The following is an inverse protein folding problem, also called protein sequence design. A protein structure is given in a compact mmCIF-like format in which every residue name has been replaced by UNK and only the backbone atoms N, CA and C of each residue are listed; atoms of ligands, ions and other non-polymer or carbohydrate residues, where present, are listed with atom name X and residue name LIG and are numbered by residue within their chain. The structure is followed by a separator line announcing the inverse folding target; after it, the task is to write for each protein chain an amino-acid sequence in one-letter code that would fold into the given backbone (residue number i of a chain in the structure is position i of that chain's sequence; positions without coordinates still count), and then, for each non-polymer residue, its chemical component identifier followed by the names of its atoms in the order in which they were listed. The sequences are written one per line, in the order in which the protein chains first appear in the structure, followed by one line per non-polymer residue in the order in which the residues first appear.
data_IF_036408830510
#
_entry.id   IF_036408830510
#
_cell.length_a   1.000
_cell.length_b   1.000
_cell.length_c   1.000
_cell.angle_alpha   90.00
_cell.angle_beta   90.00
_cell.angle_gamma   90.00
#
_symmetry.space_group_name_H-M   'P 1'
#
loop_
_entity.id
_entity.type
_entity.pdbx_description
1 polymer ?
#
# COMPACT_ATOMS: atom_id res chain seq x y z
N UNK A 1 -11.22 10.59 -21.15
CA UNK A 1 -10.90 11.70 -20.51
C UNK A 1 -11.88 12.36 -19.73
N UNK A 2 -11.76 12.67 -18.68
CA UNK A 2 -12.79 13.27 -17.86
C UNK A 2 -12.99 15.01 -17.76
N UNK A 3 -11.77 15.69 -18.62
CA UNK A 3 -11.32 17.14 -18.76
C UNK A 3 -11.21 17.41 -20.36
N UNK A 4 -11.74 18.55 -20.84
CA UNK A 4 -11.80 18.64 -22.04
C UNK A 4 -11.73 20.33 -22.22
N UNK A 5 -10.23 20.96 -22.77
CA UNK A 5 -10.59 22.21 -22.82
C UNK A 5 -11.14 22.46 -24.49
N UNK A 6 -11.46 23.73 -24.92
CA UNK A 6 -12.21 24.42 -25.96
C UNK A 6 -11.15 25.37 -25.66
N UNK A 7 -10.54 25.77 -26.81
CA UNK A 7 -10.34 27.58 -27.10
C UNK A 7 -11.18 27.77 -27.74
N UNK A 8 -11.75 29.43 -27.08
CA UNK A 8 -12.92 29.96 -27.76
C UNK A 8 -12.64 31.91 -27.70
N UNK A 9 -12.43 31.97 -28.88
CA UNK A 9 -12.31 33.47 -29.31
C UNK A 9 -13.23 34.39 -28.79
N UNK A 10 -13.06 35.47 -28.14
CA UNK A 10 -13.89 36.18 -27.36
C UNK A 10 -13.21 37.61 -27.75
N UNK A 11 -14.00 38.50 -28.37
CA UNK A 11 -13.49 39.72 -28.90
C UNK A 11 -13.80 41.24 -28.15
N UNK A 12 -13.41 41.49 -27.32
CA UNK A 12 -13.47 42.77 -26.02
C UNK A 12 -13.75 43.98 -27.53
N UNK A 13 -14.51 45.10 -27.17
CA UNK A 13 -14.15 46.58 -27.61
C UNK A 13 -13.30 46.99 -27.44
N UNK A 14 -11.95 47.92 -28.43
CA UNK A 14 -12.67 47.84 -29.81
C UNK A 14 -12.00 46.99 -30.57
N UNK A 15 -11.91 46.15 -30.58
CA UNK A 15 -11.20 44.60 -31.82
C UNK A 15 -9.93 43.58 -31.32
N UNK A 16 -9.85 43.71 -30.06
CA UNK A 16 -8.96 42.97 -29.29
C UNK A 16 -9.74 41.25 -29.12
N UNK A 17 -8.91 40.74 -29.85
CA UNK A 17 -9.25 39.13 -30.04
C UNK A 17 -8.20 38.53 -29.42
N UNK A 18 -9.33 37.73 -28.31
CA UNK A 18 -8.73 37.37 -26.60
C UNK A 18 -8.85 35.58 -27.48
N UNK A 19 -7.50 34.66 -27.22
CA UNK A 19 -7.96 33.30 -26.85
C UNK A 19 -8.47 32.87 -25.52
N UNK A 20 -9.43 32.63 -25.24
CA UNK A 20 -9.86 32.13 -23.83
C UNK A 20 -9.79 30.40 -23.64
N UNK A 21 -9.49 29.76 -23.07
CA UNK A 21 -9.61 28.75 -22.69
C UNK A 21 -10.23 28.21 -22.16
N UNK A 22 -11.56 27.66 -22.33
CA UNK A 22 -12.65 27.12 -21.11
C UNK A 22 -12.49 25.27 -21.33
N UNK A 23 -12.10 25.82 -19.64
CA UNK A 23 -11.91 24.08 -19.32
C UNK A 23 -13.32 23.22 -18.85
N UNK A 24 -13.76 22.29 -19.05
CA UNK A 24 -14.98 21.34 -19.01
C UNK A 24 -14.61 19.95 -18.09
N UNK A 25 -15.26 19.86 -17.28
CA UNK A 25 -14.95 18.41 -16.44
C UNK A 25 -16.03 18.02 -15.72
N UNK A 26 -16.06 16.64 -15.84
CA UNK A 26 -16.64 15.82 -15.15
C UNK A 26 -16.94 15.41 -13.43
N UNK A 27 -16.74 16.44 -12.92
CA UNK A 27 -16.63 15.50 -11.32
C UNK A 27 -16.75 14.55 -11.18
N UNK A 28 -18.14 13.84 -11.22
CA UNK A 28 -18.52 12.73 -10.96
C UNK A 28 -17.36 11.25 -11.47
N UNK A 29 -17.57 11.87 -12.49
CA UNK A 29 -16.53 10.98 -13.36
C UNK A 29 -14.77 11.09 -13.12
N UNK A 30 -14.25 12.09 -11.94
CA UNK A 30 -13.46 11.94 -11.86
C UNK A 30 -12.86 11.97 -10.49
N UNK A 31 -14.06 11.96 -9.34
CA UNK A 31 -13.99 11.20 -8.28
C UNK A 31 -14.42 9.77 -8.47
N UNK A 32 -15.02 9.01 -9.32
CA UNK A 32 -15.10 7.75 -9.59
C UNK A 32 -14.12 7.25 -9.73
N UNK A 33 -12.73 7.86 -10.82
CA UNK A 33 -12.04 7.44 -10.82
C UNK A 33 -10.53 7.85 -9.82
N UNK A 34 -10.71 8.81 -9.11
CA UNK A 34 -9.73 8.63 -7.79
C UNK A 34 -10.03 7.28 -6.57
N UNK A 35 -11.42 6.92 -6.98
CA UNK A 35 -11.58 5.63 -5.88
C UNK A 35 -11.26 4.84 -6.44
N UNK A 36 -11.44 4.39 -7.89
CA UNK A 36 -10.80 3.32 -8.65
C UNK A 36 -9.20 3.30 -8.70
N UNK A 37 -8.29 4.70 -8.51
CA UNK A 37 -6.92 4.40 -8.54
C UNK A 37 -6.39 3.89 -6.83
N UNK A 38 -7.40 4.70 -6.12
CA UNK A 38 -6.79 4.16 -4.51
C UNK A 38 -7.33 2.66 -4.40
N UNK A 39 -8.36 1.81 -4.73
CA UNK A 39 -8.84 0.30 -4.68
C UNK A 39 -8.11 -0.41 -5.34
N UNK A 40 -7.50 0.12 -6.96
CA UNK A 40 -5.96 -0.78 -7.40
C UNK A 40 -4.50 -0.61 -7.42
N UNK A 41 -4.47 0.77 -5.99
CA UNK A 41 -2.91 0.56 -5.88
C UNK A 41 -2.82 0.03 -4.79
N UNK A 42 -3.90 0.08 -3.68
CA UNK A 42 -4.07 -0.94 -2.48
C UNK A 42 -3.96 -2.29 -2.88
N UNK A 43 -4.65 -3.13 -3.99
CA UNK A 43 -5.03 -4.44 -4.57
C UNK A 43 -3.90 -4.69 -5.05
N UNK A 44 -2.98 -3.89 -5.86
CA UNK A 44 -1.53 -4.14 -6.55
C UNK A 44 -0.76 -4.66 -5.52
N UNK A 45 -0.42 -3.66 -4.28
CA UNK A 45 0.92 -3.56 -3.27
C UNK A 45 0.27 -5.23 -2.41
N UNK A 46 -0.89 -5.02 -2.22
CA UNK A 46 -1.41 -7.05 -2.02
C UNK A 46 -0.93 -7.53 -2.42
N UNK A 47 -1.01 -7.80 -3.67
CA UNK A 47 -0.77 -8.61 -4.49
C UNK A 47 1.03 -9.07 -5.32
N UNK A 48 1.50 -8.01 -4.72
CA UNK A 48 2.46 -8.00 -5.46
C UNK A 48 3.31 -8.34 -4.23
N UNK A 49 3.25 -7.87 -2.90
CA UNK A 49 3.60 -8.35 -1.70
C UNK A 49 3.26 -9.94 -1.17
N UNK A 50 2.11 -10.17 -1.45
CA UNK A 50 1.80 -11.86 -1.12
C UNK A 50 2.62 -12.24 -2.26
N UNK A 51 2.88 -12.10 -3.14
CA UNK A 51 3.68 -12.80 -4.19
C UNK A 51 5.01 -13.34 -3.44
N UNK A 52 6.03 -11.96 -3.00
CA UNK A 52 7.00 -11.53 -2.87
C UNK A 52 7.19 -12.52 -1.38
N UNK A 53 5.88 -12.33 -0.39
CA UNK A 53 6.43 -13.10 0.44
C UNK A 53 6.03 -14.77 0.59
N UNK A 54 5.07 -15.23 0.00
CA UNK A 54 5.13 -16.35 -0.73
C UNK A 54 6.76 -17.15 -1.73
N UNK A 55 6.99 -15.78 -2.01
CA UNK A 55 7.87 -16.74 -2.79
C UNK A 55 9.17 -16.58 -1.64
N UNK A 56 9.40 -15.25 -0.64
CA UNK A 56 10.53 -15.65 0.38
C UNK A 56 10.49 -16.54 1.41
N UNK A 57 9.11 -17.32 1.51
CA UNK A 57 9.00 -17.87 2.75
C UNK A 57 8.87 -19.58 1.56
N UNK A 58 8.81 -19.91 1.00
CA UNK A 58 8.10 -20.93 0.92
C UNK A 58 8.97 -21.84 -0.84
N UNK A 59 9.88 -20.95 -1.59
CA UNK A 59 10.56 -20.94 -2.29
C UNK A 59 10.09 -21.18 -3.87
N UNK A 60 10.34 -20.94 -4.96
CA UNK A 60 10.04 -21.33 -6.22
C UNK A 60 9.26 -22.81 -6.19
N UNK A 61 7.86 -23.00 -6.83
CA UNK A 61 7.67 -24.39 -6.85
C UNK A 61 7.62 -24.59 -5.31
N UNK A 62 7.25 -24.00 -4.13
CA UNK A 62 7.44 -24.96 -2.37
C UNK A 62 8.27 -25.46 -1.92
N UNK A 63 9.89 -25.89 -2.89
CA UNK A 63 10.64 -26.57 -3.06
C UNK A 63 11.56 -25.98 -1.53
N UNK A 64 11.14 -24.89 -0.57
CA UNK A 64 11.75 -24.64 0.75
C UNK A 64 10.56 -24.55 1.91
N UNK A 65 9.71 -24.93 1.25
CA UNK A 65 7.94 -24.73 2.21
C UNK A 65 8.24 -26.05 3.43
N UNK A 66 7.73 -25.84 4.52
CA UNK A 66 7.70 -26.78 5.37
C UNK A 66 6.90 -27.84 5.06
N UNK A 67 5.86 -28.13 3.83
CA UNK A 67 5.17 -29.13 3.67
C UNK A 67 5.88 -30.02 3.00
N UNK A 68 6.62 -29.53 2.03
CA UNK A 68 7.87 -30.19 1.20
C UNK A 68 8.62 -31.17 2.15
N UNK A 69 9.37 -30.34 3.20
CA UNK A 69 10.34 -30.86 3.93
C UNK A 69 9.41 -32.39 5.14
N UNK A 70 8.37 -31.44 5.50
CA UNK A 70 8.18 -32.96 6.70
C UNK A 70 7.44 -34.17 5.44
N UNK A 71 7.20 -34.36 4.70
CA UNK A 71 6.94 -34.85 3.59
C UNK A 71 7.76 -35.81 3.01
N UNK A 72 9.50 -35.36 3.05
CA UNK A 72 10.65 -35.84 3.18
C UNK A 72 10.89 -36.83 4.13
N UNK A 73 10.85 -35.84 5.63
CA UNK A 73 10.64 -36.83 6.80
C UNK A 73 9.81 -37.75 6.66
N UNK A 74 8.49 -37.81 6.33
CA UNK A 74 8.12 -39.14 6.54
C UNK A 74 7.95 -39.92 5.74
N UNK A 75 9.01 -39.56 4.33
CA UNK A 75 9.49 -40.79 3.58
C UNK A 75 10.93 -41.71 3.78
N UNK A 76 11.75 -40.48 4.69
CA UNK A 76 12.63 -41.30 5.41
C UNK A 76 12.38 -41.83 6.59
N UNK A 77 11.29 -41.80 7.34
CA UNK A 77 10.97 -42.53 8.11
C UNK A 77 10.06 -44.02 7.88
N UNK A 78 9.59 -43.82 6.67
CA UNK A 78 9.11 -45.13 6.28
C UNK A 78 10.36 -46.15 5.57
N UNK A 79 10.91 -45.59 5.71
CA UNK A 79 12.04 -46.09 4.48
C UNK A 79 13.11 -47.02 5.58
N UNK A 80 13.49 -45.98 6.82
CA UNK A 80 14.51 -46.43 8.21
C UNK A 80 13.56 -47.66 8.61
N UNK A 81 11.83 -47.59 8.86
CA UNK A 81 10.94 -48.62 9.64
C UNK A 81 11.28 -50.33 8.63
N UNK A 82 11.56 -49.78 7.50
CA UNK A 82 11.72 -51.34 6.51
C UNK A 82 12.95 -51.78 7.19
N UNK A 83 14.09 -51.18 7.52
CA UNK A 83 15.40 -51.85 7.84
C UNK A 83 16.03 -50.92 9.11
N UNK A 84 15.63 -50.42 10.12
CA UNK A 84 15.86 -50.17 11.07
C UNK A 84 17.41 -50.42 11.96
N UNK A 85 17.86 -51.46 11.37
CA UNK A 85 19.81 -51.71 11.79
C UNK A 85 20.57 -51.20 10.77
N UNK A 86 19.70 -50.45 9.74
CA UNK A 86 21.06 -49.61 8.61
C UNK A 86 21.41 -48.51 8.93
N UNK A 87 22.35 -47.72 9.77
CA UNK A 87 23.02 -47.09 10.38
C UNK A 87 22.54 -45.99 9.46
N UNK A 88 22.94 -45.94 8.42
CA UNK A 88 22.78 -45.07 7.08
C UNK A 88 21.54 -44.32 6.78
N UNK A 89 20.49 -45.18 6.93
CA UNK A 89 19.05 -44.73 7.08
C UNK A 89 18.54 -43.88 7.96
N UNK A 90 19.03 -44.48 9.15
CA UNK A 90 18.82 -44.02 10.30
C UNK A 90 19.30 -42.10 10.08
N UNK A 91 20.91 -42.20 9.90
CA UNK A 91 21.42 -40.76 9.76
C UNK A 91 20.44 -40.01 8.78
N UNK A 92 19.74 -40.67 7.77
CA UNK A 92 18.74 -40.13 6.56
C UNK A 92 17.36 -39.10 7.38
N UNK A 93 17.11 -39.90 8.19
CA UNK A 93 15.84 -39.45 9.19
C UNK A 93 16.29 -38.42 9.72
N UNK A 94 17.55 -37.83 10.54
CA UNK A 94 18.11 -37.18 11.34
C UNK A 94 18.20 -35.82 10.48
N UNK A 95 18.86 -36.33 9.36
CA UNK A 95 18.85 -35.10 8.35
C UNK A 95 17.83 -34.33 7.68
N UNK A 96 16.44 -35.20 7.89
CA UNK A 96 15.37 -34.94 7.48
C UNK A 96 14.71 -33.71 8.21
N UNK A 97 14.86 -34.41 9.95
CA UNK A 97 14.23 -33.81 10.66
C UNK A 97 14.96 -32.41 10.73
N UNK A 98 16.43 -32.12 10.59
CA UNK A 98 16.80 -30.63 10.30
C UNK A 98 16.45 -29.96 9.55
N UNK A 99 16.04 -30.71 8.52
CA UNK A 99 15.40 -29.62 7.41
C UNK A 99 14.34 -29.44 7.92
N UNK A 100 13.02 -30.13 8.39
CA UNK A 100 11.96 -29.52 8.41
C UNK A 100 12.20 -28.03 9.45
N UNK A 101 13.12 -28.08 10.39
CA UNK A 101 13.42 -27.76 11.32
C UNK A 101 14.27 -26.39 10.83
N UNK A 102 15.04 -26.57 10.06
CA UNK A 102 15.52 -25.35 8.94
C UNK A 102 14.67 -24.47 8.32
N UNK A 103 13.27 -25.55 7.73
CA UNK A 103 12.59 -24.70 6.73
C UNK A 103 11.39 -24.04 7.88
N UNK A 104 11.14 -24.36 9.06
CA UNK A 104 10.22 -23.56 9.92
C UNK A 104 10.95 -22.18 10.17
N UNK A 105 12.23 -22.40 10.23
CA UNK A 105 12.80 -21.01 11.55
C UNK A 105 13.64 -20.18 10.48
N UNK A 106 13.26 -20.78 8.71
CA UNK A 106 13.61 -19.44 7.88
C UNK A 106 12.71 -19.06 7.78
N UNK A 107 11.39 -19.87 7.33
CA UNK A 107 10.23 -18.73 7.02
C UNK A 107 9.75 -18.33 8.38
N UNK A 108 10.02 -18.43 8.81
CA UNK A 108 9.41 -17.14 10.39
C UNK A 108 11.02 -16.04 10.38
N UNK A 109 12.14 -16.67 9.81
CA UNK A 109 12.69 -15.41 9.63
C UNK A 109 13.03 -14.13 8.09
N UNK A 110 11.89 -14.60 7.09
CA UNK A 110 11.39 -14.19 6.02
C UNK A 110 10.47 -13.89 6.46
N UNK A 111 9.65 -13.73 7.27
CA UNK A 111 8.61 -13.11 7.71
C UNK A 111 8.73 -11.84 8.31
N UNK A 112 9.84 -12.25 9.13
CA UNK A 112 9.91 -10.61 10.06
C UNK A 112 11.15 -10.15 9.17
N UNK A 113 11.32 -10.04 8.30
CA UNK A 113 12.64 -9.64 7.26
C UNK A 113 11.65 -8.79 6.70
N UNK A 114 10.23 -9.76 5.71
CA UNK A 114 9.37 -8.54 5.12
C UNK A 114 8.95 -7.83 5.77
N UNK A 115 8.12 -7.94 7.14
CA UNK A 115 7.55 -7.24 7.97
C UNK A 115 8.75 -5.89 8.40
N UNK A 116 9.61 -6.18 8.16
CA UNK A 116 10.55 -5.10 8.43
C UNK A 116 10.62 -4.01 7.27
N UNK A 117 10.62 -4.74 5.80
CA UNK A 117 10.77 -4.29 4.74
C UNK A 117 9.34 -3.27 4.36
N UNK A 118 7.95 -3.98 4.43
CA UNK A 118 6.92 -3.73 4.65
C UNK A 118 6.78 -1.97 5.42
N UNK A 119 7.23 -1.96 6.69
CA UNK A 119 7.74 -0.58 7.84
C UNK A 119 8.88 0.13 6.53
N UNK A 120 9.75 -0.12 6.03
CA UNK A 120 10.71 0.53 5.49
C UNK A 120 9.21 1.39 4.24
N UNK A 121 8.75 0.60 3.45
CA UNK A 121 8.31 1.11 1.95
C UNK A 121 6.95 1.84 2.73
N UNK A 122 6.36 1.87 3.69
CA UNK A 122 5.09 2.61 4.26
C UNK A 122 5.88 3.60 4.63
N UNK A 123 6.86 3.73 5.52
CA UNK A 123 8.24 5.60 5.55
C UNK A 123 8.03 6.26 4.90
N UNK A 124 8.73 5.29 3.47
CA UNK A 124 9.14 5.97 2.03
C UNK A 124 7.56 6.44 1.63
N UNK A 125 6.68 5.34 1.54
CA UNK A 125 4.86 5.88 1.07
C UNK A 125 4.40 7.52 1.99
N UNK A 126 4.94 7.44 2.98
CA UNK A 126 4.27 8.78 4.14
C UNK A 126 5.38 9.49 3.62
N UNK A 127 6.28 9.37 3.35
CA UNK A 127 7.32 10.66 3.25
C UNK A 127 6.58 11.15 1.29
N UNK A 128 6.38 10.50 0.39
CA UNK A 128 5.93 10.77 -0.81
C UNK A 128 4.98 11.40 -0.71
N UNK A 129 3.60 10.62 0.26
CA UNK A 129 2.12 11.23 0.39
C UNK A 129 2.32 12.76 0.68
N UNK A 130 3.34 13.29 2.21
CA UNK A 130 3.63 14.14 2.45
C UNK A 130 4.21 15.71 1.45
N UNK A 131 5.33 15.44 0.92
CA UNK A 131 5.77 15.77 -0.63
C UNK A 131 4.39 16.18 -1.67
N UNK A 132 3.39 15.04 -1.73
CA UNK A 132 2.34 15.52 -2.49
C UNK A 132 1.85 16.36 -2.31
N UNK A 133 1.13 16.51 -0.80
CA UNK A 133 0.42 17.32 -0.61
C UNK A 133 1.03 18.35 -0.44
N UNK A 134 2.46 18.51 0.04
CA UNK A 134 3.22 20.21 0.10
C UNK A 134 2.88 20.79 -1.67
N UNK A 135 3.35 20.12 -2.54
CA UNK A 135 2.88 20.27 -3.60
C UNK A 135 1.74 20.57 -4.38
N UNK A 136 0.81 19.58 -3.71
CA UNK A 136 -0.94 20.44 -3.45
C UNK A 136 -1.24 21.60 -3.31
N UNK A 137 -0.93 22.34 -2.30
CA UNK A 137 -0.69 23.31 -1.49
C UNK A 137 -0.39 24.50 -2.57
N UNK A 138 0.84 24.16 -3.17
CA UNK A 138 1.13 25.37 -4.22
C UNK A 138 0.11 25.41 -5.33
N UNK A 139 -0.11 24.22 -6.29
CA UNK A 139 -1.41 24.07 -7.04
C UNK A 139 -2.31 24.83 -7.02
N UNK A 140 -3.07 24.54 -5.38
CA UNK A 140 -4.43 24.59 -4.75
C UNK A 140 -4.07 26.42 -4.66
N UNK A 141 -2.96 27.01 -4.43
CA UNK A 141 -2.74 28.49 -3.98
C UNK A 141 -2.37 29.26 -5.18
N UNK A 142 -2.16 28.46 -6.18
CA UNK A 142 -2.11 28.91 -7.66
C UNK A 142 -3.81 29.04 -8.60
N UNK A 143 -4.45 28.13 -8.26
CA UNK A 143 -5.41 28.29 -8.51
C UNK A 143 -6.55 28.73 -7.74
N UNK A 144 -6.38 29.52 -6.07
CA UNK A 144 -6.93 30.60 -5.23
C UNK A 144 -6.48 31.46 -6.08
N UNK A 145 -5.69 32.15 -6.51
CA UNK A 145 -4.70 33.24 -6.83
C UNK A 145 -5.78 33.72 -8.11
N UNK A 146 -5.24 33.09 -9.46
CA UNK A 146 -5.80 33.20 -10.27
C UNK A 146 -7.18 33.19 -10.17
N UNK A 147 -8.32 32.20 -9.63
CA UNK A 147 -9.56 32.62 -9.87
C UNK A 147 -9.96 34.05 -9.27
N UNK A 148 -9.45 34.22 -8.24
CA UNK A 148 -9.93 35.97 -7.47
C UNK A 148 -9.43 37.35 -7.91
N UNK A 149 -8.34 37.21 -9.12
CA UNK A 149 -7.10 37.72 -9.97
C UNK A 149 -8.26 37.73 -11.37
N UNK A 150 -9.44 36.88 -11.81
CA UNK A 150 -9.75 36.25 -13.41
C UNK A 150 -9.12 35.95 -14.16
N UNK A 151 -7.65 35.67 -14.00
CA UNK A 151 -6.96 34.98 -15.05
C UNK A 151 -7.23 33.64 -15.27
N UNK A 152 -7.10 33.11 -16.55
CA UNK A 152 -6.98 31.42 -16.88
C UNK A 152 -6.47 30.74 -15.74
N UNK A 153 -6.36 29.77 -15.31
CA UNK A 153 -6.06 28.88 -14.05
C UNK A 153 -6.43 27.53 -14.61
N UNK A 154 -6.26 27.51 -16.09
CA UNK A 154 -6.78 25.75 -16.53
C UNK A 154 -5.52 24.83 -16.35
N UNK A 155 -4.01 25.30 -16.28
CA UNK A 155 -3.07 24.73 -16.11
C UNK A 155 -2.84 24.39 -14.79
N UNK A 156 -3.14 25.49 -13.51
CA UNK A 156 -2.98 25.22 -12.31
C UNK A 156 -4.07 23.92 -11.89
N UNK A 157 -5.19 24.11 -12.70
CA UNK A 157 -6.12 22.74 -12.35
C UNK A 157 -6.00 21.77 -12.60
N UNK A 158 -5.23 21.28 -13.79
CA UNK A 158 -5.04 20.20 -14.45
C UNK A 158 -3.74 19.50 -13.70
N UNK A 159 -2.77 20.30 -12.81
CA UNK A 159 -1.67 20.53 -12.55
C UNK A 159 -2.50 19.68 -10.88
N UNK A 160 -2.95 20.46 -10.53
CA UNK A 160 -3.82 19.96 -8.92
C UNK A 160 -4.50 18.96 -9.12
N UNK A 161 -5.54 18.52 -10.42
CA UNK A 161 -6.17 17.27 -10.14
C UNK A 161 -5.04 16.21 -10.81
N UNK A 162 -3.78 16.09 -11.38
CA UNK A 162 -2.83 15.53 -11.22
C UNK A 162 -2.33 14.86 -10.06
N UNK A 163 -1.92 15.78 -9.23
CA UNK A 163 -1.22 15.61 -7.66
C UNK A 163 -2.42 14.77 -6.82
N UNK A 164 -3.45 15.50 -7.12
CA UNK A 164 -4.97 14.53 -6.21
C UNK A 164 -5.08 13.08 -6.93
N UNK A 165 -4.68 12.93 -7.98
CA UNK A 165 -4.69 11.47 -8.43
C UNK A 165 -3.47 10.62 -8.01
N UNK A 166 -2.48 10.74 -8.24
CA UNK A 166 -1.18 10.59 -6.96
C UNK A 166 -1.42 10.40 -5.82
N UNK A 167 -2.07 11.04 -4.95
CA UNK A 167 -2.57 11.47 -3.40
C UNK A 167 -2.94 10.01 -3.54
N UNK A 168 -4.06 10.08 -4.42
CA UNK A 168 -5.19 9.23 -4.41
C UNK A 168 -4.77 7.60 -4.09
N UNK A 169 -3.79 7.68 -5.09
CA UNK A 169 -3.18 6.24 -4.89
C UNK A 169 -2.84 5.53 -3.80
N UNK A 170 -2.24 6.85 -3.13
CA UNK A 170 -1.66 6.39 -1.60
C UNK A 170 -2.72 6.22 -0.47
N UNK A 171 -4.22 6.62 -0.55
CA UNK A 171 -4.85 6.63 0.37
C UNK A 171 -6.44 7.24 -0.13
N UNK A 172 -7.34 6.58 0.06
CA UNK A 172 -8.65 7.04 -0.38
C UNK A 172 -8.86 8.71 0.35
N UNK A 173 -9.46 9.21 -0.96
CA UNK A 173 -9.67 10.55 -0.08
C UNK A 173 -11.04 10.90 -1.30
N UNK A 174 -11.79 11.81 -0.30
CA UNK A 174 -12.50 12.61 -0.81
C UNK A 174 -12.56 13.85 -0.76
N UNK A 175 -13.33 15.25 -2.02
CA UNK A 175 -12.63 16.10 -1.85
C UNK A 175 -14.02 17.34 -2.06
N UNK A 176 -14.10 18.32 -1.73
CA UNK A 176 -14.77 19.48 -2.15
C UNK A 176 -14.18 20.97 -1.97
N UNK A 177 -14.69 21.28 -2.82
CA UNK A 177 -14.24 22.83 -3.27
C UNK A 177 -15.43 24.06 -2.46
N UNK A 178 -14.87 24.86 -2.07
CA UNK A 178 -15.23 25.84 -1.56
C UNK A 178 -14.95 27.39 -2.57
N UNK A 179 -15.60 28.67 -2.00
CA UNK A 179 -15.20 29.67 -2.69
C UNK A 179 -13.77 30.13 -3.19
N UNK A 180 -13.89 30.72 -4.64
CA UNK A 180 -12.41 30.83 -5.05
C UNK A 180 -11.55 29.84 -5.33
N UNK A 181 -12.35 28.71 -5.54
CA UNK A 181 -12.12 27.06 -5.70
C UNK A 181 -11.14 26.67 -5.15
N UNK A 182 -10.62 27.32 -3.96
CA UNK A 182 -10.25 26.05 -2.88
C UNK A 182 -10.86 25.31 -2.92
N UNK A 183 -10.12 23.53 -2.67
CA UNK A 183 -10.04 22.31 -2.81
C UNK A 183 -9.76 21.90 -0.89
N UNK A 184 -10.37 21.49 -0.43
CA UNK A 184 -10.13 20.56 1.13
C UNK A 184 -10.46 19.29 0.45
N UNK A 185 -9.07 18.69 1.10
CA UNK A 185 -8.94 16.95 1.20
C UNK A 185 -9.31 16.47 2.03
N UNK A 186 -10.04 15.03 2.38
CA UNK A 186 -10.17 14.19 3.70
C UNK A 186 -9.75 13.12 2.91
N UNK A 187 -9.50 11.85 3.91
CA UNK A 187 -9.79 10.53 4.39
C UNK A 187 -11.51 9.72 3.29
N UNK A 188 -11.32 9.03 3.23
CA UNK A 188 -12.96 8.42 3.04
C UNK A 188 -13.16 8.03 4.46
N UNK A 189 -12.67 7.86 5.41
CA UNK A 189 -13.05 7.95 6.87
C UNK A 189 -13.36 9.22 7.58
N UNK A 190 -12.89 10.27 6.55
CA UNK A 190 -13.40 11.72 7.16
C UNK A 190 -12.36 12.67 7.95
N UNK A 191 -10.80 12.02 8.12
CA UNK A 191 -9.90 12.45 8.74
C UNK A 191 -9.29 13.61 7.68
N UNK A 192 -9.35 14.90 8.14
CA UNK A 192 -8.81 15.61 7.31
C UNK A 192 -7.67 15.89 6.81
N UNK A 193 -6.71 15.48 5.49
CA UNK A 193 -5.33 15.54 5.07
C UNK A 193 -5.09 16.92 4.32
N UNK A 194 -6.27 17.92 3.72
CA UNK A 194 -5.58 19.32 3.82
C UNK A 194 -6.57 20.00 3.88
N UNK A 195 -6.61 21.07 4.58
CA UNK A 195 -7.11 22.20 4.95
C UNK A 195 -6.47 23.71 4.93
N UNK A 196 -6.57 24.21 3.76
CA UNK A 196 -4.80 25.61 3.28
C UNK A 196 -3.65 25.02 3.06
N UNK A 197 -3.21 23.99 4.32
CA UNK A 197 -2.11 23.74 4.47
C UNK A 197 -2.46 22.26 5.06
N UNK A 198 -1.39 21.21 4.58
CA UNK A 198 -1.37 20.26 4.67
C UNK A 198 -1.13 19.58 5.80
N UNK A 199 -2.08 18.58 6.47
CA UNK A 199 -1.72 18.01 7.30
C UNK A 199 -0.74 16.88 7.66
N UNK A 200 -0.16 16.93 8.73
CA UNK A 200 0.89 15.85 8.94
C UNK A 200 0.81 14.65 9.00
N UNK A 201 1.22 13.85 7.68
CA UNK A 201 1.03 12.49 7.70
C UNK A 201 2.52 11.69 8.87
N UNK A 202 2.41 11.33 9.75
CA UNK A 202 3.81 10.45 10.36
C UNK A 202 3.45 9.07 10.47
N UNK A 203 4.79 8.31 10.55
CA UNK A 203 4.95 6.87 11.06
C UNK A 203 6.63 7.00 11.11
N UNK A 204 6.58 5.82 12.45
CA UNK A 204 7.73 5.49 12.49
C UNK A 204 8.45 3.74 12.67
N UNK A 205 9.15 3.08 11.30
CA UNK A 205 9.15 2.25 10.78
C UNK A 205 9.84 1.69 12.47
N UNK A 206 9.43 0.06 12.69
CA UNK A 206 10.20 -1.01 13.68
C UNK A 206 11.88 -1.04 12.59
N UNK A 207 12.74 -1.32 13.60
CA UNK A 207 14.11 -1.71 13.20
C UNK A 207 14.35 -3.11 13.05
N UNK A 208 12.95 -3.75 13.59
CA UNK A 208 13.09 -5.43 13.70
C UNK A 208 12.09 -5.64 13.64
N UNK A 209 11.18 -6.73 14.22
CA UNK A 209 10.02 -7.55 14.65
C UNK A 209 10.63 -9.27 14.76
N UNK A 210 9.39 -9.36 16.04
CA UNK A 210 9.66 -10.58 16.60
C UNK A 210 8.63 -10.94 16.23
N UNK A 211 8.45 -12.56 16.22
CA UNK A 211 7.20 -13.12 16.45
C UNK A 211 6.23 -12.61 17.24
N UNK A 212 4.74 -12.09 17.38
CA UNK A 212 3.59 -11.64 18.14
C UNK A 212 3.60 -10.12 18.14
N UNK A 213 5.26 -9.62 17.60
CA UNK A 213 5.58 -8.02 17.98
C UNK A 213 4.28 -7.65 17.35
N UNK A 214 3.16 -6.18 17.38
CA UNK A 214 2.70 -5.58 16.37
C UNK A 214 3.50 -4.43 15.75
N UNK A 215 2.50 -4.01 14.34
CA UNK A 215 3.76 -2.91 13.94
C UNK A 215 2.45 -2.01 14.38
N UNK A 216 3.77 -0.52 14.03
CA UNK A 216 3.72 0.50 14.66
C UNK A 216 2.06 1.41 13.23
N UNK A 217 1.66 1.94 13.66
CA UNK A 217 0.22 3.24 13.27
C UNK A 217 0.91 4.07 12.17
N UNK A 218 0.09 4.57 11.43
CA UNK A 218 0.61 5.58 11.03
C UNK A 218 -0.57 6.74 11.39
N UNK A 219 -0.46 8.00 11.47
CA UNK A 219 -0.89 8.82 11.95
C UNK A 219 -1.33 10.09 10.82
N UNK A 220 -2.44 10.72 10.90
CA UNK A 220 -2.87 12.01 9.94
C UNK A 220 -3.05 13.28 11.26
N UNK A 221 -2.17 14.05 11.40
CA UNK A 221 -2.73 15.27 12.76
C UNK A 221 -2.68 14.23 13.79
N UNK A 222 -1.96 13.20 14.39
CA UNK A 222 -2.34 12.62 15.50
C UNK A 222 -3.63 11.61 15.52
N UNK A 223 -4.47 11.57 14.31
CA UNK A 223 -5.20 11.12 14.21
C UNK A 223 -4.91 9.17 14.25
N UNK A 224 -5.09 8.40 14.72
CA UNK A 224 -4.60 6.65 14.22
C UNK A 224 -5.19 6.48 12.54
N UNK A 225 -4.57 6.58 11.73
CA UNK A 225 -4.66 5.92 10.43
C UNK A 225 -5.22 4.21 10.80
N UNK A 226 -6.31 3.67 11.06
CA UNK A 226 -6.55 2.11 10.68
C UNK A 226 -6.23 1.59 9.39
N UNK A 227 -5.64 0.57 9.52
CA UNK A 227 -5.74 -0.41 8.50
C UNK A 227 -6.93 -0.74 8.19
N UNK A 228 -8.11 -0.64 6.82
CA UNK A 228 -9.60 -0.91 7.41
C UNK A 228 -9.42 -2.28 8.23
N UNK A 229 -10.42 -2.27 8.57
CA UNK A 229 -10.76 -3.32 9.68
C UNK A 229 -11.67 -4.32 8.56
N UNK A 230 -12.19 -4.21 7.80
CA UNK A 230 -12.70 -5.06 6.39
C UNK A 230 -11.78 -5.91 6.21
N UNK A 231 -12.80 -7.48 5.54
CA UNK A 231 -12.02 -8.52 5.63
C UNK A 231 -10.87 -8.49 4.04
N UNK A 232 -10.22 -9.45 3.97
CA UNK A 232 -8.77 -9.36 3.71
C UNK A 232 -8.59 -8.87 1.91
N UNK A 233 -9.84 -8.45 1.81
CA UNK A 233 -10.08 -7.48 0.25
C UNK A 233 -10.25 -6.19 -0.17
N UNK A 234 -9.88 -5.25 0.76
CA UNK A 234 -10.87 -3.85 0.90
C UNK A 234 -10.00 -3.00 1.01
N UNK A 235 -8.33 -3.17 1.08
CA UNK A 235 -7.11 -2.43 0.97
C UNK A 235 -7.17 -0.94 -0.14
N UNK A 236 -7.72 -0.48 0.21
CA UNK A 236 -7.97 1.22 -0.11
C UNK A 236 -6.94 1.84 -0.36
N UNK A 237 -6.20 1.99 -0.93
CA UNK A 237 -4.94 3.04 -1.12
C UNK A 237 -3.67 1.87 -0.53
N UNK A 238 -2.43 1.91 -1.32
CA UNK A 238 -1.18 1.80 -0.77
C UNK A 238 -0.78 1.61 0.66
N UNK A 239 -1.02 2.74 1.36
CA UNK A 239 -0.83 2.24 3.17
C UNK A 239 -1.44 1.46 2.84
N UNK A 240 -2.77 1.33 3.17
CA UNK A 240 -3.94 0.23 3.41
C UNK A 240 -3.01 -0.89 3.38
N UNK A 241 -3.03 -1.35 2.12
CA UNK A 241 -2.22 -2.30 1.56
C UNK A 241 -0.81 -2.75 2.36
N UNK A 242 0.11 -2.48 2.30
CA UNK A 242 0.93 -2.21 2.70
C UNK A 242 1.09 -2.87 4.42
N UNK A 243 -0.13 -1.82 5.55
CA UNK A 243 -0.42 -2.39 6.94
C UNK A 243 -0.84 -3.73 6.50
N UNK A 244 -2.04 -4.07 5.80
CA UNK A 244 -2.92 -5.43 5.47
C UNK A 244 -1.62 -6.47 5.52
N UNK A 245 -0.72 -6.50 4.62
CA UNK A 245 0.55 -7.38 4.38
C UNK A 245 1.04 -7.74 5.69
N UNK A 246 1.50 -6.70 6.52
CA UNK A 246 2.52 -6.50 7.16
C UNK A 246 1.37 -7.36 8.78
N UNK A 247 0.48 -7.04 8.78
CA UNK A 247 0.00 -7.22 10.22
C UNK A 247 -0.99 -8.30 10.17
N UNK A 248 -1.81 -8.62 8.51
CA UNK A 248 -2.69 -9.49 8.42
C UNK A 248 -1.95 -10.60 8.05
N UNK A 249 -1.42 -10.06 6.72
CA UNK A 249 -1.33 -11.73 5.64
C UNK A 249 0.13 -12.25 6.29
N UNK A 250 1.24 -11.44 6.73
CA UNK A 250 2.28 -11.90 7.23
C UNK A 250 2.37 -12.71 8.79
N UNK A 251 1.29 -12.05 9.94
CA UNK A 251 0.92 -12.33 10.90
C UNK A 251 0.46 -13.63 10.61
N UNK A 252 -0.83 -13.82 10.02
CA UNK A 252 -1.52 -15.07 9.19
C UNK A 252 -0.30 -16.03 9.04
N UNK A 253 0.77 -15.98 8.34
CA UNK A 253 1.71 -17.04 7.70
C UNK A 253 2.15 -17.69 8.79
N UNK A 254 2.51 -16.17 9.94
CA UNK A 254 3.68 -16.86 11.00
C UNK A 254 3.11 -17.79 12.04
N UNK A 255 1.61 -17.83 12.16
CA UNK A 255 0.87 -18.75 12.59
C UNK A 255 0.80 -19.69 12.36
N UNK A 256 0.31 -19.59 11.15
CA UNK A 256 0.44 -21.15 10.07
C UNK A 256 1.79 -22.02 10.15
N UNK A 257 3.25 -21.19 10.42
CA UNK A 257 4.21 -21.80 10.95
C UNK A 257 4.19 -22.28 12.06
N UNK A 258 4.01 -21.10 12.94
CA UNK A 258 3.79 -21.65 14.19
C UNK A 258 2.63 -23.43 14.73
N UNK A 259 1.15 -23.31 14.15
CA UNK A 259 0.52 -24.06 14.71
C UNK A 259 1.12 -25.78 13.51
N UNK A 260 2.44 -25.44 12.64
CA UNK A 260 2.53 -26.81 11.79
C UNK A 260 3.83 -26.87 13.20
N UNK A 261 4.50 -26.17 13.70
CA UNK A 261 5.19 -26.40 14.42
C UNK A 261 4.85 -27.03 15.77
N UNK A 262 3.89 -26.71 16.04
CA UNK A 262 3.39 -27.02 17.15
C UNK A 262 2.66 -27.79 16.98
N UNK A 263 2.27 -28.70 15.73
CA UNK A 263 1.84 -30.28 15.38
C UNK A 263 2.41 -31.16 15.27
N UNK A 264 3.89 -30.55 14.91
CA UNK A 264 5.05 -31.65 15.20
C UNK A 264 5.76 -32.39 16.06
N UNK A 265 6.10 -31.36 17.06
CA UNK A 265 6.12 -31.48 18.82
C UNK A 265 5.44 -31.90 19.78
#
# INVERSE_FOLDING_TARGET
DYTRRIAVVTSTAPGARMVEIQRTANDLLFRQNLSALSAWSGQSALYDGMDQLDLSVNGVDNASSPSTAIANLQKALQLYATTPSNQNLGTSVVDAAKQVVNSLNSGTKAIQDFRTQADSQIATAVNDLNSLLSQFQDANKAVISGTRSGTDVSDALDQRDALLKKISEYVPVSTFTRGDNDMVITTKDGTTLFETVPRSVTFTPSSGYSAGTPGNTIYIDNVPVSADTGDNTTADGKLAGLLKLRDGVASTMQSQLDEIARGLI
#
